data_IF_155067137632
#
_entry.id   IF_155067137632
#
_cell.length_a   1.000
_cell.length_b   1.000
_cell.length_c   1.000
_cell.angle_alpha   90.00
_cell.angle_beta   90.00
_cell.angle_gamma   90.00
#
_symmetry.space_group_name_H-M   'P 1'
#
loop_
_entity.id
_entity.type
_entity.pdbx_description
1 polymer ?
#
# COMPACT_ATOMS: atom_id res chain seq x y z
N UNK A 1 9.53 7.43 18.73
CA UNK A 1 8.77 6.44 17.91
C UNK A 1 9.93 5.75 16.98
N UNK A 2 10.19 4.66 15.95
CA UNK A 2 10.67 4.29 14.79
C UNK A 2 9.55 3.48 13.79
N UNK A 3 10.29 3.46 12.81
CA UNK A 3 10.19 2.66 11.77
C UNK A 3 10.95 1.29 11.82
N UNK A 4 10.25 -0.07 11.48
CA UNK A 4 10.74 -1.21 11.41
C UNK A 4 10.66 -1.69 12.91
N UNK A 5 11.77 -2.93 12.96
CA UNK A 5 13.15 -3.30 12.42
C UNK A 5 12.66 -3.74 10.78
N UNK A 6 13.55 -4.00 10.19
CA UNK A 6 13.28 -5.36 8.90
C UNK A 6 12.81 -4.16 8.11
N UNK A 7 13.00 -3.29 7.54
CA UNK A 7 12.40 -2.02 6.98
C UNK A 7 13.23 -1.86 6.00
N UNK A 8 13.09 -1.33 4.35
CA UNK A 8 14.17 -0.71 3.37
C UNK A 8 14.19 1.14 3.46
N UNK A 9 13.50 1.43 4.85
CA UNK A 9 13.47 2.68 4.71
C UNK A 9 12.29 3.54 4.34
N UNK A 10 12.27 4.78 3.96
CA UNK A 10 11.41 5.60 3.66
C UNK A 10 11.83 6.79 2.12
N UNK A 11 11.03 6.87 1.41
CA UNK A 11 11.31 8.31 0.48
C UNK A 11 9.80 9.34 0.45
N UNK A 12 10.28 10.34 0.96
CA UNK A 12 9.97 11.54 0.43
C UNK A 12 9.96 12.75 -0.99
N UNK A 13 9.36 12.43 -2.15
CA UNK A 13 9.77 12.92 -3.03
C UNK A 13 9.72 14.16 -2.91
N UNK A 14 8.96 14.96 -2.17
CA UNK A 14 8.57 16.23 -2.32
C UNK A 14 9.61 17.28 -1.45
N UNK A 15 10.37 16.76 -0.49
CA UNK A 15 11.62 17.19 -0.03
C UNK A 15 12.76 16.46 -0.15
N UNK A 16 12.91 16.12 -1.27
CA UNK A 16 14.09 14.95 -1.20
C UNK A 16 14.67 14.42 -0.63
N UNK A 17 13.87 13.88 0.60
CA UNK A 17 14.11 12.63 1.19
C UNK A 17 14.12 11.38 1.00
N UNK A 18 15.74 10.56 1.20
CA UNK A 18 15.48 9.02 0.89
C UNK A 18 16.33 8.52 1.36
N UNK A 19 16.01 8.45 3.10
CA UNK A 19 16.56 7.37 3.96
C UNK A 19 16.01 5.86 3.74
N UNK A 20 16.72 5.24 2.38
CA UNK A 20 16.32 4.19 2.03
C UNK A 20 17.47 3.42 1.13
N UNK A 21 17.41 1.99 0.80
CA UNK A 21 18.43 1.40 -0.10
C UNK A 21 18.10 1.47 -1.61
N UNK A 22 16.49 2.19 -1.67
CA UNK A 22 15.70 1.80 -3.30
C UNK A 22 16.18 3.14 -3.85
N UNK A 23 16.14 2.61 -5.23
CA UNK A 23 16.27 4.24 -6.10
C UNK A 23 15.19 5.01 -5.79
N UNK A 24 15.45 6.70 -6.11
CA UNK A 24 14.35 7.60 -6.24
C UNK A 24 13.26 7.22 -7.07
N UNK A 25 12.35 7.12 -7.40
CA UNK A 25 11.49 7.07 -8.21
C UNK A 25 11.11 8.28 -8.63
N UNK A 26 9.99 8.67 -9.57
CA UNK A 26 9.95 9.81 -10.30
C UNK A 26 8.60 10.56 -8.98
N UNK A 27 8.68 11.61 -9.09
CA UNK A 27 7.61 12.64 -7.96
C UNK A 27 6.40 12.56 -8.74
N UNK A 28 5.87 12.01 -7.96
CA UNK A 28 3.52 12.11 -8.37
C UNK A 28 2.96 12.31 -6.74
N UNK A 29 2.07 11.21 -6.97
CA UNK A 29 0.82 11.46 -6.04
C UNK A 29 0.52 9.99 -5.37
N UNK A 30 1.42 8.75 -5.73
CA UNK A 30 0.89 7.77 -5.04
C UNK A 30 1.96 7.98 -3.55
N UNK A 31 1.13 7.65 -2.50
CA UNK A 31 1.98 6.99 -1.74
C UNK A 31 2.06 5.35 -1.27
N UNK A 32 2.91 4.64 -1.09
CA UNK A 32 3.22 3.25 -0.75
C UNK A 32 3.26 3.23 0.43
N UNK A 33 2.54 2.04 1.24
CA UNK A 33 3.11 1.96 2.80
C UNK A 33 3.33 0.56 2.31
N UNK A 34 4.33 -0.13 2.35
CA UNK A 34 4.82 -1.34 2.07
C UNK A 34 5.46 -2.44 3.44
N UNK A 35 5.00 -3.72 3.96
CA UNK A 35 5.51 -4.57 5.12
C UNK A 35 6.80 -4.96 4.44
N UNK A 36 6.79 -5.37 2.92
CA UNK A 36 7.97 -6.30 2.65
C UNK A 36 8.83 -4.82 1.66
N UNK A 37 10.16 -4.53 2.31
CA UNK A 37 11.14 -3.63 1.59
C UNK A 37 11.24 -4.34 0.08
N UNK A 38 11.51 -5.39 -0.07
CA UNK A 38 11.75 -6.23 -1.40
C UNK A 38 11.14 -5.77 -2.42
N UNK A 39 9.98 -5.61 -2.01
CA UNK A 39 8.40 -5.05 -3.02
C UNK A 39 8.06 -4.04 -2.97
N UNK A 40 8.62 -3.49 -1.82
CA UNK A 40 8.40 -2.22 -1.77
C UNK A 40 8.53 -1.39 -3.07
N UNK A 41 10.35 -1.76 -2.78
CA UNK A 41 11.22 -1.24 -3.54
C UNK A 41 11.14 -1.57 -5.14
N UNK A 42 10.41 -2.57 -5.36
CA UNK A 42 10.15 -3.30 -6.94
C UNK A 42 9.62 -2.60 -7.64
N UNK A 43 7.64 -2.30 -6.51
CA UNK A 43 7.08 -1.35 -6.67
C UNK A 43 7.79 0.17 -7.58
N UNK A 44 8.34 0.86 -6.48
CA UNK A 44 9.15 1.79 -7.00
C UNK A 44 9.97 2.01 -7.59
N UNK A 45 11.07 0.79 -7.99
CA UNK A 45 11.58 0.63 -9.78
C UNK A 45 11.04 0.62 -10.76
N UNK A 46 9.45 -0.20 -10.66
CA UNK A 46 8.70 -0.05 -11.89
C UNK A 46 8.11 1.01 -12.10
N UNK A 47 7.48 1.78 -10.95
CA UNK A 47 6.75 3.13 -11.36
C UNK A 47 7.32 3.92 -12.50
N UNK A 48 8.14 4.49 -12.53
CA UNK A 48 8.46 5.43 -13.54
C UNK A 48 8.61 4.85 -15.08
N UNK A 49 8.75 3.52 -15.34
CA UNK A 49 8.36 2.88 -16.45
C UNK A 49 7.17 2.97 -17.16
N UNK A 50 6.12 2.45 -15.62
CA UNK A 50 4.91 2.55 -15.94
C UNK A 50 4.02 3.95 -15.97
N UNK A 51 5.20 5.28 -15.80
CA UNK A 51 4.30 6.67 -16.17
C UNK A 51 3.41 6.71 -14.65
N UNK A 52 4.19 6.08 -13.37
CA UNK A 52 3.74 6.43 -12.20
C UNK A 52 4.40 7.30 -11.90
N UNK A 53 3.90 8.00 -10.66
CA UNK A 53 4.77 8.73 -9.57
C UNK A 53 4.29 9.07 -8.59
N UNK A 54 5.84 8.63 -7.25
CA UNK A 54 5.59 8.52 -5.97
C UNK A 54 5.38 9.86 -5.24
N UNK A 55 4.81 10.35 -4.20
CA UNK A 55 5.02 11.43 -3.11
C UNK A 55 5.49 10.71 -2.25
N UNK A 56 5.18 9.73 -1.30
CA UNK A 56 5.78 9.08 -0.17
C UNK A 56 5.96 7.03 -0.80
N UNK A 57 7.11 6.68 -0.49
CA UNK A 57 6.86 5.54 0.12
C UNK A 57 7.81 5.37 1.49
N UNK A 58 7.55 3.95 2.31
CA UNK A 58 7.13 3.97 3.66
C UNK A 58 7.27 2.53 3.40
N UNK A 59 8.72 1.51 4.10
CA UNK A 59 8.52 0.07 4.61
C UNK A 59 8.35 0.36 5.72
N UNK A 60 7.70 -0.16 6.44
CA UNK A 60 7.55 -0.32 7.93
C UNK A 60 7.89 -1.67 8.16
N UNK A 61 8.28 -2.99 7.68
CA UNK A 61 8.87 -4.08 7.90
C UNK A 61 8.50 -4.92 9.17
N UNK A 62 8.55 -4.96 10.31
CA UNK A 62 8.21 -5.70 11.52
C UNK A 62 6.89 -4.90 11.86
N UNK A 63 6.79 -3.74 11.84
CA UNK A 63 5.95 -3.03 12.32
C UNK A 63 5.92 -2.59 13.91
N UNK A 64 7.06 -2.78 14.95
CA UNK A 64 7.18 -3.04 15.90
C UNK A 64 6.60 -1.35 16.90
N UNK A 65 6.56 -0.26 16.49
CA UNK A 65 6.20 0.71 16.54
C UNK A 65 5.39 1.10 15.79
N UNK A 66 5.60 2.15 14.58
CA UNK A 66 4.82 2.59 14.02
C UNK A 66 4.67 1.14 12.99
N UNK A 67 3.66 1.16 12.57
CA UNK A 67 3.04 -0.18 11.53
C UNK A 67 2.27 0.48 10.54
N UNK A 68 1.45 0.03 10.15
CA UNK A 68 0.35 -0.01 8.68
C UNK A 68 -0.93 1.12 9.39
N UNK A 69 -1.08 0.77 10.20
CA UNK A 69 -2.43 1.70 10.36
C UNK A 69 -1.96 2.99 10.96
N UNK A 70 -0.88 3.45 11.83
CA UNK A 70 0.03 4.46 12.32
C UNK A 70 -0.12 5.64 10.78
N UNK A 71 0.54 5.04 9.83
CA UNK A 71 0.86 4.98 9.00
C UNK A 71 -0.43 5.62 7.44
N UNK A 72 -1.29 4.44 7.47
CA UNK A 72 -2.37 5.32 6.70
C UNK A 72 -3.25 6.10 7.74
N UNK A 73 -3.22 6.06 8.99
CA UNK A 73 -3.91 6.96 9.26
C UNK A 73 -3.19 8.65 9.17
N UNK A 74 -1.98 9.20 9.12
CA UNK A 74 -0.75 10.08 8.67
C UNK A 74 -1.71 10.17 7.17
N UNK A 75 -1.25 9.04 6.40
CA UNK A 75 -1.65 9.60 4.64
C UNK A 75 -3.33 9.92 5.00
N UNK A 76 -3.95 9.33 5.38
CA UNK A 76 -5.44 10.09 5.56
C UNK A 76 -5.78 11.50 5.42
N UNK A 77 -4.92 12.64 6.25
CA UNK A 77 -4.31 14.02 5.98
C UNK A 77 -3.21 14.44 5.51
N UNK A 78 -2.54 13.45 4.54
CA UNK A 78 -1.73 13.95 3.40
C UNK A 78 -1.82 14.64 2.41
N UNK A 79 -2.05 15.89 1.95
CA UNK A 79 -2.42 16.65 0.74
C UNK A 79 -1.86 16.16 -0.40
N UNK A 80 -0.30 15.61 -0.24
CA UNK A 80 0.23 15.47 -1.31
C UNK A 80 0.08 13.58 -1.61
N UNK A 81 -0.62 12.84 -1.13
CA UNK A 81 -1.41 11.75 -1.31
C UNK A 81 -3.02 11.60 -2.09
N UNK A 82 -2.85 11.40 -3.35
CA UNK A 82 -3.89 11.18 -3.87
C UNK A 82 -4.43 9.54 -4.23
N UNK A 83 -3.55 8.97 -3.77
CA UNK A 83 -4.01 7.81 -4.34
C UNK A 83 -3.00 6.47 -2.66
N UNK A 84 -3.71 6.15 -2.16
CA UNK A 84 -2.45 4.91 -1.17
C UNK A 84 -2.60 3.76 -1.90
N UNK A 85 -1.19 3.43 -1.81
CA UNK A 85 -0.75 1.81 -1.93
C UNK A 85 -0.89 0.80 -0.68
N UNK A 86 -1.16 0.03 -0.37
CA UNK A 86 -0.41 -1.01 0.50
C UNK A 86 -0.17 -2.26 -0.01
N UNK A 87 0.92 -2.39 0.61
CA UNK A 87 1.36 -3.73 0.04
C UNK A 87 1.36 -4.69 1.78
N UNK A 88 0.95 -5.56 1.78
CA UNK A 88 0.35 -6.49 3.31
C UNK A 88 0.72 -7.76 3.09
N UNK A 89 1.55 -8.50 3.89
CA UNK A 89 1.61 -9.93 4.28
C UNK A 89 0.57 -10.32 5.23
N UNK A 90 0.68 -9.58 5.95
CA UNK A 90 -0.30 -10.13 7.38
C UNK A 90 -0.91 -8.53 7.55
N UNK A 91 -1.99 -8.64 8.45
CA UNK A 91 -3.21 -7.42 8.56
C UNK A 91 -2.97 -7.88 10.28
N UNK A 92 -2.30 -7.37 11.16
CA UNK A 92 -2.50 -7.85 12.66
C UNK A 92 -3.90 -7.27 12.91
N UNK A 93 -4.57 -6.10 13.12
CA UNK A 93 -5.82 -5.77 13.62
C UNK A 93 -6.85 -5.27 12.14
N UNK A 94 -7.15 -6.57 11.78
CA UNK A 94 -7.99 -6.33 10.63
C UNK A 94 -8.89 -5.57 10.39
N UNK A 95 -9.54 -5.55 12.03
CA UNK A 95 -11.22 -4.71 11.76
C UNK A 95 -10.98 -3.16 12.09
N UNK A 96 -9.99 -2.73 12.30
CA UNK A 96 -9.09 -1.73 12.64
C UNK A 96 -8.65 -0.68 10.96
N UNK A 97 -8.21 -1.93 10.77
CA UNK A 97 -7.70 -1.62 9.26
C UNK A 97 -9.12 -1.22 8.32
N UNK A 98 -9.60 -1.93 8.25
CA UNK A 98 -10.70 -1.65 7.47
C UNK A 98 -11.51 -0.62 7.93
N UNK A 99 -12.10 -0.02 9.21
CA UNK A 99 -12.27 1.40 9.57
C UNK A 99 -11.58 2.47 9.06
N UNK A 100 -10.42 2.37 9.15
CA UNK A 100 -9.42 3.43 8.51
C UNK A 100 -9.35 3.18 6.83
N UNK A 101 -9.10 2.07 6.24
CA UNK A 101 -9.08 2.28 5.06
C UNK A 101 -10.93 2.53 4.61
N UNK A 102 -11.84 2.32 4.38
CA UNK A 102 -13.00 2.53 5.04
C UNK A 102 -13.16 4.63 4.88
N UNK A 103 -12.62 5.28 5.91
CA UNK A 103 -12.60 6.14 5.81
C UNK A 103 -11.79 7.06 4.72
N UNK A 104 -10.57 6.57 4.30
CA UNK A 104 -9.60 6.48 3.27
C UNK A 104 -10.36 6.96 2.01
N UNK A 105 -10.73 5.59 1.72
CA UNK A 105 -11.47 5.72 0.50
C UNK A 105 -12.55 6.60 0.23
N UNK A 106 -13.22 7.21 1.17
CA UNK A 106 -14.22 8.40 0.99
C UNK A 106 -13.87 9.57 0.12
N UNK A 107 -12.59 9.63 0.02
CA UNK A 107 -12.05 10.50 -0.52
C UNK A 107 -10.53 10.48 -1.76
N UNK A 108 -9.61 9.55 -1.18
CA UNK A 108 -8.77 8.80 -2.21
C UNK A 108 -8.68 7.44 -1.95
N UNK A 109 -8.20 6.84 -3.54
CA UNK A 109 -8.39 5.40 -3.64
C UNK A 109 -7.77 4.83 -2.91
N UNK A 110 -7.25 3.44 -2.54
CA UNK A 110 -6.93 3.17 -1.49
C UNK A 110 -6.53 1.55 -2.61
N UNK A 111 -5.68 1.08 -2.89
CA UNK A 111 -5.55 -0.24 -3.72
C UNK A 111 -4.30 -0.76 -2.65
N UNK A 112 -4.52 -2.20 -2.55
CA UNK A 112 -3.92 -2.82 -1.90
C UNK A 112 -3.69 -4.47 -2.45
N UNK A 113 -2.30 -5.06 -2.21
CA UNK A 113 -1.60 -5.96 -2.61
C UNK A 113 -1.77 -6.90 -1.32
N UNK A 114 -2.31 -8.12 -0.87
CA UNK A 114 -2.55 -8.92 -0.25
C UNK A 114 -1.26 -10.21 -0.21
N UNK A 115 -0.28 -10.32 -0.14
CA UNK A 115 -0.23 -11.54 -0.34
C UNK A 115 -0.13 -12.77 0.11
N UNK A 116 0.03 -13.95 -0.27
CA UNK A 116 -0.08 -15.36 0.13
C UNK A 116 -1.45 -15.70 -0.11
N UNK A 117 -2.25 -15.24 -1.58
CA UNK A 117 -3.07 -16.02 -2.32
C UNK A 117 -3.42 -17.08 -2.53
N UNK A 118 -2.39 -17.76 -2.73
CA UNK A 118 -2.40 -19.62 -2.99
C UNK A 118 -1.78 -20.41 -1.37
N UNK A 119 -1.69 -21.93 -1.66
CA UNK A 119 -1.51 -22.57 -1.05
C UNK A 119 -0.05 -22.68 -0.39
N UNK A 120 0.43 -22.21 -1.62
CA UNK A 120 1.90 -22.81 -1.61
C UNK A 120 2.62 -20.99 -1.32
N UNK A 121 1.49 -19.97 -1.21
CA UNK A 121 2.63 -18.52 -1.05
C UNK A 121 2.00 -18.30 0.76
N UNK A 122 0.86 -19.15 1.21
CA UNK A 122 0.12 -19.20 2.56
C UNK A 122 1.43 -19.80 2.98
N UNK A 123 2.15 -20.79 2.44
CA UNK A 123 2.97 -21.69 3.11
C UNK A 123 4.32 -20.59 3.38
N UNK A 124 4.78 -20.15 2.39
CA UNK A 124 5.48 -19.18 2.17
C UNK A 124 5.82 -17.98 2.98
N UNK A 125 4.70 -17.07 3.34
CA UNK A 125 4.37 -16.49 4.20
C UNK A 125 4.31 -16.61 5.79
N UNK A 126 3.54 -17.81 6.04
CA UNK A 126 3.86 -18.81 7.14
C UNK A 126 5.43 -19.11 7.79
N UNK A 127 6.09 -19.42 6.70
CA UNK A 127 7.89 -19.50 7.14
C UNK A 127 8.71 -18.00 7.24
N UNK A 128 7.68 -17.15 6.54
CA UNK A 128 8.56 -15.48 6.61
C UNK A 128 8.24 -14.49 8.04
N UNK A 129 6.92 -15.07 8.09
CA UNK A 129 6.24 -13.81 9.10
C UNK A 129 6.08 -14.79 10.43
N UNK A 130 5.53 -15.81 9.91
CA UNK A 130 5.06 -16.31 11.59
C UNK A 130 3.83 -16.58 11.70
N UNK A 131 3.01 -15.89 10.73
CA UNK A 131 1.40 -15.55 10.88
C UNK A 131 0.42 -16.54 9.99
N UNK A 132 -0.18 -17.20 10.71
CA UNK A 132 -1.20 -17.50 9.60
C UNK A 132 -2.35 -16.86 9.00
N UNK A 133 -2.28 -16.70 7.27
CA UNK A 133 -3.13 -16.00 6.55
C UNK A 133 -5.00 -16.77 6.82
N UNK A 134 -5.68 -15.57 6.91
CA UNK A 134 -6.78 -15.78 6.62
C UNK A 134 -7.63 -16.58 5.11
N UNK A 135 -8.94 -16.82 5.16
CA UNK A 135 -8.87 -16.99 3.54
C UNK A 135 -8.69 -16.34 2.61
N UNK A 136 -8.53 -16.76 1.52
CA UNK A 136 -8.21 -15.22 0.27
C UNK A 136 -9.19 -14.71 0.64
N UNK A 137 -10.84 -15.18 0.49
CA UNK A 137 -12.07 -14.77 0.02
C UNK A 137 -12.90 -13.62 1.08
N UNK A 138 -12.18 -14.06 2.43
CA UNK A 138 -12.09 -12.98 3.31
C UNK A 138 -12.13 -11.90 3.32
N UNK A 139 -10.35 -11.85 2.62
CA UNK A 139 -9.62 -10.51 2.78
C UNK A 139 -10.34 -9.49 1.26
N UNK A 140 -10.66 -10.30 0.16
CA UNK A 140 -11.17 -10.05 -0.72
C UNK A 140 -12.79 -9.09 -0.32
N UNK A 141 -13.56 -9.53 0.04
CA UNK A 141 -15.15 -9.39 0.53
C UNK A 141 -14.73 -8.26 1.76
N UNK A 142 -13.61 -8.13 2.91
CA UNK A 142 -13.21 -7.52 3.66
C UNK A 142 -13.11 -5.99 2.81
N UNK A 143 -11.80 -5.74 2.02
CA UNK A 143 -11.17 -4.73 1.10
C UNK A 143 -12.39 -4.29 0.42
N UNK A 144 -13.46 -5.24 -0.27
CA UNK A 144 -14.61 -4.27 -1.57
C UNK A 144 -15.41 -3.47 -0.26
N UNK A 145 -15.70 -3.94 1.20
CA UNK A 145 -16.79 -3.05 2.06
C UNK A 145 -16.27 -2.48 2.61
N UNK A 146 -14.44 -1.79 2.67
CA UNK A 146 -14.21 -0.91 3.20
C UNK A 146 -13.85 0.31 1.93
N UNK A 147 -14.31 -0.54 0.62
CA UNK A 147 -14.11 0.61 -0.32
C UNK A 147 -12.69 0.46 -1.29
N UNK A 148 -11.55 0.00 -0.60
CA UNK A 148 -10.75 -0.44 -1.31
C UNK A 148 -10.51 -1.07 -2.68
N UNK A 149 -9.61 -1.02 -3.93
CA UNK A 149 -9.79 -1.67 -4.59
C UNK A 149 -8.47 -3.19 -4.18
N UNK A 150 -8.74 -3.91 -4.90
CA UNK A 150 -7.68 -5.15 -4.50
C UNK A 150 -6.89 -5.11 -6.06
N UNK A 151 -5.42 -4.96 -5.76
CA UNK A 151 -4.68 -5.96 -7.31
C UNK A 151 -4.11 -7.28 -6.47
N UNK A 152 -4.25 -8.08 -7.68
CA UNK A 152 -3.21 -9.24 -7.72
C UNK A 152 -2.31 -9.14 -7.97
N UNK A 153 -1.39 -8.39 -8.86
CA UNK A 153 -0.15 -7.86 -9.10
C UNK A 153 0.28 -6.64 -8.61
N UNK A 154 1.90 -6.86 -9.11
CA UNK A 154 2.56 -5.05 -8.98
C UNK A 154 2.38 -4.30 -10.58
N UNK A 155 1.73 -5.37 -11.57
CA UNK A 155 1.72 -4.67 -12.76
C UNK A 155 0.40 -4.64 -12.95
N UNK A 156 -0.82 -4.78 -11.92
CA UNK A 156 -2.10 -4.08 -12.19
C UNK A 156 -2.25 -3.31 -11.10
N UNK A 157 -1.46 -2.84 -9.73
CA UNK A 157 -1.81 -2.34 -9.10
C UNK A 157 -1.13 -0.85 -9.72
N UNK A 158 0.09 -0.84 -10.53
CA UNK A 158 0.64 0.39 -11.20
C UNK A 158 -0.31 0.67 -12.27
N UNK A 159 -1.24 -0.09 -12.96
CA UNK A 159 -2.21 0.20 -14.35
C UNK A 159 -3.63 0.64 -13.68
N UNK A 160 -3.82 0.34 -11.99
CA UNK A 160 -4.87 0.71 -11.89
C UNK A 160 -4.29 2.29 -11.11
N UNK A 161 -3.23 2.51 -10.56
CA UNK A 161 -2.66 3.81 -10.29
C UNK A 161 -2.65 4.73 -11.50
N UNK A 162 -1.95 4.30 -12.82
CA UNK A 162 -2.22 5.15 -13.94
C UNK A 162 -3.22 5.65 -14.10
N UNK A 163 -4.23 4.57 -14.33
CA UNK A 163 -5.84 4.97 -14.63
C UNK A 163 -6.69 5.91 -13.49
N UNK A 164 -6.02 5.50 -12.35
CA UNK A 164 -7.23 6.79 -11.03
C UNK A 164 -6.25 8.18 -11.40
N UNK A 165 -4.76 8.19 -11.91
CA UNK A 165 -4.49 9.48 -11.47
C UNK A 165 -4.64 10.48 -12.52
N UNK A 166 -5.30 9.58 -13.75
CA UNK A 166 -5.99 10.22 -15.05
C UNK A 166 -7.17 11.04 -15.02
N UNK A 167 -7.72 9.90 -13.68
CA UNK A 167 -9.39 9.75 -13.95
C UNK A 167 -9.70 11.25 -13.25
N UNK A 168 -10.53 12.02 -13.57
CA UNK A 168 -12.01 12.79 -12.70
C UNK A 168 -12.09 12.06 -11.72
N UNK A 169 -12.49 12.32 -10.26
CA UNK A 169 -13.74 12.13 -9.72
C UNK A 169 -14.86 12.19 -10.37
N UNK A 170 -16.06 10.95 -10.67
CA UNK A 170 -17.37 11.12 -10.78
C UNK A 170 -18.35 11.99 -9.86
N UNK A 171 -18.55 13.22 -10.18
CA UNK A 171 -19.26 14.01 -9.89
C UNK A 171 -20.93 13.80 -9.96
N UNK A 172 -21.33 12.79 -9.21
CA UNK A 172 -22.96 12.52 -9.61
C UNK A 172 -23.32 11.27 -9.47
N UNK A 173 -24.62 11.23 -9.17
CA UNK A 173 -25.20 9.63 -8.95
C UNK A 173 -25.78 9.27 -10.44
N UNK A 174 -25.49 9.66 -11.69
CA UNK A 174 -25.75 9.36 -13.07
C UNK A 174 -24.68 9.31 -13.87
N UNK A 175 -24.08 7.44 -14.18
CA UNK A 175 -23.49 7.59 -15.01
C UNK A 175 -23.86 7.54 -16.44
#
# INVERSE_FOLDING_TARGET
RYIGPNCSGLINTRFNLYPTLEAAPPSGSLSLVSQSGAMGGLICDLAGPAGVGIAKFISFGNGSDINELDLLDYLKGDDETRIVAVYAEHLGEGRRFMDIVSQISREKPVIVIKSGRTAAGQRAALSHTGSLAGADEVYTQALATAGALRADSVAQLLDMTKALSHSKPLTGGRL
#
